data_IF_095050972605
#
_entry.id   IF_095050972605
#
_cell.length_a   1.000
_cell.length_b   1.000
_cell.length_c   1.000
_cell.angle_alpha   90.00
_cell.angle_beta   90.00
_cell.angle_gamma   90.00
#
_symmetry.space_group_name_H-M   'P 1'
#
loop_
_entity.id
_entity.type
_entity.pdbx_description
1 polymer ?
#
# COMPACT_ATOMS: atom_id res chain seq x y z
N UNK A 1 24.53 -20.00 -1.43
CA UNK A 1 23.98 -19.87 0.08
C UNK A 1 22.70 -19.01 -0.27
N UNK A 2 21.48 -19.94 0.78
CA UNK A 2 20.27 -19.11 -0.10
C UNK A 2 20.15 -17.97 0.91
N UNK A 3 19.46 -17.10 -0.04
CA UNK A 3 19.00 -15.81 0.39
C UNK A 3 17.55 -15.64 -0.04
N UNK A 4 16.44 -17.00 -0.03
CA UNK A 4 15.55 -17.04 0.19
C UNK A 4 14.29 -16.49 1.13
N UNK A 5 13.40 -15.72 0.99
CA UNK A 5 12.30 -15.51 1.67
C UNK A 5 12.88 -14.86 3.47
N UNK A 6 13.42 -13.76 2.99
CA UNK A 6 13.09 -12.33 3.64
C UNK A 6 11.63 -11.63 3.60
N UNK A 7 10.65 -12.42 2.45
CA UNK A 7 9.65 -11.89 2.72
C UNK A 7 8.84 -12.21 3.67
N UNK A 8 8.59 -11.66 4.64
CA UNK A 8 8.33 -11.06 5.78
C UNK A 8 7.05 -12.35 6.35
N UNK A 9 7.30 -13.39 6.49
CA UNK A 9 6.42 -14.52 6.90
C UNK A 9 5.90 -13.78 7.55
N UNK A 10 5.08 -13.16 8.02
CA UNK A 10 4.60 -12.92 9.58
C UNK A 10 3.17 -13.78 9.54
N UNK A 11 3.05 -14.22 8.33
CA UNK A 11 1.42 -14.45 8.51
C UNK A 11 1.85 -16.37 7.75
N UNK A 12 2.03 -17.05 9.24
CA UNK A 12 1.85 -18.64 8.56
C UNK A 12 1.16 -19.21 8.52
N UNK A 13 0.95 -19.98 7.71
CA UNK A 13 -0.71 -20.57 7.17
C UNK A 13 -2.11 -20.42 7.17
N UNK A 14 -2.37 -19.53 8.02
CA UNK A 14 -3.16 -18.96 8.75
C UNK A 14 -3.97 -17.16 7.85
N UNK A 15 -5.27 -18.29 7.88
CA UNK A 15 -5.85 -16.72 6.85
C UNK A 15 -6.41 -15.51 7.29
N UNK A 16 -6.15 -14.51 7.16
CA UNK A 16 -6.33 -13.11 7.90
C UNK A 16 -7.46 -13.03 6.95
N UNK A 17 -8.84 -12.51 7.26
CA UNK A 17 -9.98 -12.11 6.67
C UNK A 17 -9.30 -10.67 6.48
N UNK A 18 -9.60 -10.29 5.04
CA UNK A 18 -9.74 -8.88 4.97
C UNK A 18 -10.85 -8.64 3.89
N UNK A 19 -11.13 -7.22 3.75
CA UNK A 19 -12.16 -6.44 2.95
C UNK A 19 -11.40 -5.31 1.96
N UNK A 20 -12.18 -5.23 0.65
CA UNK A 20 -11.75 -4.37 -0.07
C UNK A 20 -12.58 -2.88 0.51
N UNK A 21 -12.12 -1.70 0.29
CA UNK A 21 -13.55 -0.43 0.47
C UNK A 21 -13.14 0.12 -0.90
N UNK A 22 -13.98 -0.30 -1.93
CA UNK A 22 -13.70 1.00 -3.14
C UNK A 22 -13.54 2.37 -3.09
N UNK A 23 -14.71 2.87 -1.68
CA UNK A 23 -14.80 4.38 -2.06
C UNK A 23 -13.17 4.59 -1.58
N UNK A 24 -12.70 4.08 -0.54
CA UNK A 24 -11.26 4.68 0.11
C UNK A 24 -10.34 4.39 -0.50
N UNK A 25 -10.32 2.94 -1.52
CA UNK A 25 -9.17 2.42 -2.34
C UNK A 25 -8.50 2.06 -0.97
N UNK A 26 -8.85 1.33 0.09
CA UNK A 26 -8.01 0.67 1.32
C UNK A 26 -8.75 -0.81 1.58
N UNK A 27 -7.85 -1.48 2.34
CA UNK A 27 -8.03 -3.18 2.86
C UNK A 27 -7.85 -2.61 3.89
N UNK A 28 -9.04 -3.49 4.90
CA UNK A 28 -9.47 -3.40 5.59
C UNK A 28 -9.05 -5.20 6.53
N UNK A 29 -8.47 -5.06 7.49
CA UNK A 29 -7.80 -6.25 8.24
C UNK A 29 -8.90 -6.61 9.27
N UNK A 30 -9.23 -8.00 9.71
CA UNK A 30 -9.96 -8.41 10.69
C UNK A 30 -8.34 -8.54 12.19
N UNK A 31 -9.11 -7.24 12.86
CA UNK A 31 -7.89 -7.30 14.34
C UNK A 31 -7.61 -8.31 14.83
N UNK A 32 -9.02 -9.70 15.21
CA UNK A 32 -9.00 -10.68 16.06
C UNK A 32 -7.92 -11.72 15.26
N UNK A 33 -8.20 -11.92 14.15
CA UNK A 33 -7.18 -12.78 13.01
C UNK A 33 -6.19 -12.51 13.38
N UNK A 34 -5.14 -11.10 12.85
CA UNK A 34 -3.94 -10.81 13.43
C UNK A 34 -3.59 -11.08 14.99
N UNK A 35 -4.47 -11.40 15.80
CA UNK A 35 -3.90 -10.87 17.03
C UNK A 35 -4.00 -12.73 17.43
N UNK A 36 -4.51 -13.76 16.70
CA UNK A 36 -4.60 -14.88 16.53
C UNK A 36 -3.51 -15.49 15.97
N UNK A 37 -3.09 -14.76 14.86
CA UNK A 37 -1.79 -14.87 14.29
C UNK A 37 -0.37 -14.37 15.27
N UNK A 38 -0.65 -13.59 15.82
CA UNK A 38 0.51 -12.66 16.36
C UNK A 38 0.82 -12.95 18.21
N UNK A 39 -0.47 -13.79 18.57
CA UNK A 39 -0.41 -14.56 19.83
C UNK A 39 -0.37 -15.67 20.21
N UNK A 40 0.10 -16.34 20.93
CA UNK A 40 -0.76 -17.85 21.35
C UNK A 40 -1.89 -17.65 22.37
N UNK A 41 -2.99 -16.54 22.12
CA UNK A 41 -3.81 -16.69 22.76
C UNK A 41 -4.54 -17.40 22.59
N UNK A 42 -5.30 -18.70 23.11
CA UNK A 42 -6.30 -19.65 22.78
C UNK A 42 -8.16 -19.44 22.52
N UNK A 43 -8.25 -17.87 22.68
CA UNK A 43 -9.22 -16.87 22.17
C UNK A 43 -8.71 -15.89 21.61
N UNK A 44 -8.40 -15.17 21.07
CA UNK A 44 -8.20 -14.27 20.35
C UNK A 44 -9.35 -12.87 20.81
N UNK A 45 -10.01 -13.35 20.73
CA UNK A 45 -11.33 -12.61 20.84
C UNK A 45 -11.26 -11.57 22.51
N UNK A 46 -11.10 -12.48 23.30
CA UNK A 46 -11.33 -12.39 24.87
C UNK A 46 -9.60 -11.25 24.68
N UNK A 47 -8.52 -11.66 23.83
CA UNK A 47 -7.02 -10.96 24.04
C UNK A 47 -7.28 -9.34 23.65
N UNK A 48 -8.12 -9.44 22.68
CA UNK A 48 -8.72 -8.06 21.44
C UNK A 48 -9.47 -7.42 23.01
N UNK A 49 -10.26 -8.24 22.96
CA UNK A 49 -11.64 -7.34 23.97
C UNK A 49 -10.43 -6.22 25.44
N UNK A 50 -9.36 -7.10 25.55
CA UNK A 50 -8.38 -6.30 27.09
C UNK A 50 -7.56 -5.67 26.38
N UNK A 51 -7.12 -5.76 25.30
CA UNK A 51 -6.27 -5.15 24.55
C UNK A 51 -6.86 -3.78 24.21
N UNK A 52 -7.78 -4.16 23.75
CA UNK A 52 -8.71 -2.67 23.45
C UNK A 52 -8.88 -1.77 24.33
N UNK A 53 -9.54 -2.26 25.71
CA UNK A 53 -9.59 -2.01 26.70
C UNK A 53 -8.14 -0.95 27.34
N UNK A 54 -6.81 -1.47 27.34
CA UNK A 54 -6.00 -0.91 27.47
C UNK A 54 -5.08 -0.12 26.93
N UNK A 55 -5.42 -0.29 25.42
CA UNK A 55 -5.03 0.77 24.34
C UNK A 55 -6.15 2.23 24.83
N UNK A 56 -7.60 2.22 25.16
CA UNK A 56 -8.13 3.18 25.11
C UNK A 56 -7.53 3.62 26.70
N UNK A 57 -7.25 3.34 27.41
CA UNK A 57 -6.92 4.24 28.73
C UNK A 57 -5.51 4.62 28.76
N UNK A 58 -4.65 4.14 27.64
CA UNK A 58 -3.16 4.98 26.85
C UNK A 58 -4.03 6.13 25.82
N UNK A 59 -5.28 6.00 25.79
CA UNK A 59 -5.44 7.66 25.11
C UNK A 59 -5.28 7.01 23.56
N UNK A 60 -5.07 5.65 23.24
CA UNK A 60 -4.80 5.27 22.03
C UNK A 60 -6.36 5.61 20.74
N UNK A 61 -6.31 6.58 20.15
CA UNK A 61 -7.43 6.39 19.54
C UNK A 61 -7.52 5.71 17.82
N UNK A 62 -6.65 4.77 17.74
CA UNK A 62 -6.52 3.80 16.69
C UNK A 62 -7.70 2.63 17.19
N UNK A 63 -7.68 2.53 18.25
CA UNK A 63 -8.68 1.69 18.72
C UNK A 63 -10.44 2.61 18.89
N UNK A 64 -10.21 3.50 19.26
CA UNK A 64 -11.75 3.98 19.86
C UNK A 64 -12.62 4.26 18.89
N UNK A 65 -12.11 4.33 17.40
CA UNK A 65 -12.59 4.10 16.09
C UNK A 65 -12.49 3.02 14.88
N UNK A 66 -12.12 2.07 15.92
CA UNK A 66 -12.35 0.27 14.83
C UNK A 66 -13.65 0.22 14.08
N UNK A 67 -13.47 0.17 12.81
CA UNK A 67 -14.62 0.17 11.70
C UNK A 67 -15.17 -1.48 12.23
N UNK A 68 -16.56 -1.45 12.04
CA UNK A 68 -16.64 -3.21 11.78
C UNK A 68 -17.70 -3.60 10.74
N UNK A 69 -17.22 -4.00 10.24
CA UNK A 69 -17.33 -4.81 8.98
C UNK A 69 -18.12 -6.38 8.87
N UNK A 70 -19.02 -6.83 7.95
CA UNK A 70 -19.73 -8.17 8.17
C UNK A 70 -18.77 -9.28 6.96
N UNK A 71 -17.66 -9.77 8.08
CA UNK A 71 -16.77 -11.09 7.44
C UNK A 71 -17.39 -11.97 7.41
N UNK A 72 -17.31 -12.95 6.55
CA UNK A 72 -17.65 -14.10 6.36
C UNK A 72 -16.26 -15.51 7.84
N UNK A 73 -17.56 -16.05 8.07
CA UNK A 73 -17.37 -16.84 9.25
C UNK A 73 -16.10 -17.62 8.79
N UNK A 74 -15.25 -18.49 9.07
CA UNK A 74 -15.03 -19.97 8.56
C UNK A 74 -15.48 -21.02 8.75
N UNK A 75 -15.52 -20.74 10.54
CA UNK A 75 -16.21 -22.11 11.02
C UNK A 75 -17.78 -22.35 10.41
N UNK A 76 -18.42 -21.75 9.92
CA UNK A 76 -20.10 -21.96 9.37
C UNK A 76 -20.54 -21.55 8.02
N UNK A 77 -19.77 -20.32 8.13
CA UNK A 77 -19.66 -19.42 6.65
C UNK A 77 -20.73 -18.23 6.37
N UNK A 78 -21.34 -18.27 7.93
CA UNK A 78 -22.53 -17.11 8.41
C UNK A 78 -21.29 -15.71 8.40
N UNK A 79 -22.00 -14.72 8.09
CA UNK A 79 -21.14 -12.97 7.86
C UNK A 79 -21.23 -12.52 9.45
N UNK A 80 -20.61 -12.04 9.62
CA UNK A 80 -20.28 -11.59 11.40
C UNK A 80 -20.15 -10.04 11.89
N UNK A 81 -20.16 -8.95 12.49
CA UNK A 81 -19.74 -7.86 12.54
C UNK A 81 -18.75 -8.23 12.82
N UNK A 82 -17.45 -7.68 12.28
CA UNK A 82 -15.96 -8.08 13.20
C UNK A 82 -14.96 -6.20 13.09
N UNK A 83 -14.51 -6.38 13.94
CA UNK A 83 -13.25 -4.88 14.35
C UNK A 83 -12.56 -5.68 12.95
N UNK A 84 -12.53 -4.33 12.47
CA UNK A 84 -11.40 -4.22 11.18
C UNK A 84 -10.29 -2.97 11.51
N UNK A 85 -9.12 -3.24 10.96
CA UNK A 85 -8.36 -2.07 11.09
C UNK A 85 -7.97 -1.49 9.56
N UNK A 86 -7.66 -0.69 9.43
CA UNK A 86 -6.89 0.22 8.16
C UNK A 86 -5.74 -0.40 8.58
N UNK A 87 -4.58 -0.33 7.09
CA UNK A 87 -3.17 -0.50 7.18
C UNK A 87 -2.54 0.32 8.66
N UNK A 88 -2.95 1.26 8.42
CA UNK A 88 -1.68 2.12 9.49
C UNK A 88 -2.38 1.69 10.85
N UNK A 89 -3.99 1.84 11.59
CA UNK A 89 -4.58 1.13 12.43
C UNK A 89 -4.34 0.03 12.89
N UNK A 90 -3.66 -1.38 12.49
CA UNK A 90 -3.15 -2.27 12.20
C UNK A 90 -1.83 -2.66 13.06
N UNK A 91 -0.78 -1.45 12.01
CA UNK A 91 0.20 -1.30 12.55
C UNK A 91 0.92 -1.04 13.60
N UNK A 92 -0.33 0.25 14.07
CA UNK A 92 0.12 1.09 15.79
C UNK A 92 -0.37 -0.09 16.73
N UNK A 93 -1.57 -1.01 16.31
CA UNK A 93 -1.90 -2.10 17.47
C UNK A 93 -1.29 -3.26 17.44
N UNK A 94 -0.48 -3.48 16.39
CA UNK A 94 0.38 -4.90 16.22
C UNK A 94 1.44 -3.98 17.73
N UNK A 95 2.16 -3.12 17.53
CA UNK A 95 3.35 -2.23 18.30
C UNK A 95 2.61 -2.74 20.10
N UNK A 96 1.42 -2.98 20.31
CA UNK A 96 0.97 -2.87 21.48
C UNK A 96 0.32 -4.24 21.71
N UNK A 97 0.98 -5.36 21.17
CA UNK A 97 1.12 -6.31 21.18
C UNK A 97 2.61 -7.40 21.87
N UNK A 98 2.06 -7.92 23.65
CA UNK A 98 2.97 -8.26 24.03
C UNK A 98 3.32 -9.80 23.99
N UNK A 99 3.70 -10.26 22.64
CA UNK A 99 3.84 -11.59 22.10
C UNK A 99 5.57 -11.79 21.78
N UNK A 100 5.90 -13.03 22.20
CA UNK A 100 7.12 -13.48 21.30
C UNK A 100 6.69 -13.61 20.11
N UNK A 101 5.68 -13.61 19.58
CA UNK A 101 5.29 -14.05 18.15
C UNK A 101 5.20 -12.33 16.94
N UNK A 102 5.07 -11.57 18.10
CA UNK A 102 4.97 -10.36 17.24
C UNK A 102 6.10 -9.88 17.68
N UNK A 103 7.32 -10.14 18.34
CA UNK A 103 8.57 -9.67 18.15
C UNK A 103 9.51 -9.37 16.35
N UNK A 104 9.24 -10.50 16.03
CA UNK A 104 10.02 -10.04 14.59
C UNK A 104 9.13 -9.12 14.06
N UNK A 105 8.07 -8.90 13.77
CA UNK A 105 7.16 -7.96 13.41
C UNK A 105 7.29 -6.53 13.37
N UNK A 106 7.80 -6.22 15.31
CA UNK A 106 7.95 -5.32 15.91
C UNK A 106 9.78 -5.02 15.14
N UNK A 107 10.58 -5.64 15.16
CA UNK A 107 12.25 -5.65 14.89
C UNK A 107 12.04 -5.22 13.33
N UNK A 108 10.92 -5.59 12.80
CA UNK A 108 11.07 -5.04 11.47
C UNK A 108 10.58 -3.95 11.04
N UNK A 109 9.38 -3.21 11.85
CA UNK A 109 8.83 -1.86 11.94
C UNK A 109 10.21 -0.89 12.84
N UNK A 110 10.97 -1.74 13.34
CA UNK A 110 11.94 -0.53 13.79
C UNK A 110 13.20 -0.15 12.55
N UNK A 111 13.29 -1.34 12.23
CA UNK A 111 14.61 -1.63 11.35
C UNK A 111 13.59 -0.38 9.66
N UNK A 112 12.49 -0.56 9.40
CA UNK A 112 11.68 -0.01 8.53
C UNK A 112 12.20 2.24 8.92
N UNK A 113 11.83 1.88 10.46
CA UNK A 113 11.97 3.24 10.65
C UNK A 113 13.09 3.97 10.67
N UNK A 114 14.34 3.19 11.40
CA UNK A 114 15.45 3.50 11.09
C UNK A 114 16.11 3.44 9.78
N UNK A 115 15.69 2.74 8.98
CA UNK A 115 16.16 2.96 7.16
C UNK A 115 15.35 4.14 6.50
N UNK A 116 14.40 4.69 7.35
CA UNK A 116 13.69 6.33 6.78
C UNK A 116 14.28 7.48 7.58
N UNK A 117 15.07 7.16 8.79
CA UNK A 117 16.01 8.08 9.49
C UNK A 117 17.57 8.54 8.54
N UNK A 118 17.82 7.11 7.87
CA UNK A 118 19.01 7.32 7.00
C UNK A 118 19.03 7.55 5.68
N UNK A 119 17.43 7.16 5.08
CA UNK A 119 17.47 7.90 3.75
C UNK A 119 16.89 9.45 3.98
N UNK A 120 17.10 10.44 5.13
CA UNK A 120 16.61 11.39 5.25
C UNK A 120 18.19 12.49 5.52
N UNK A 121 19.38 11.39 5.94
CA UNK A 121 20.50 12.04 6.17
C UNK A 121 21.14 11.84 4.61
N UNK A 122 20.84 10.76 4.16
CA UNK A 122 21.29 10.00 2.75
C UNK A 122 20.22 9.41 1.97
N UNK A 123 19.89 10.64 1.06
CA UNK A 123 18.64 10.13 0.27
C UNK A 123 19.30 9.32 -1.66
N UNK A 124 20.31 9.83 -1.48
CA UNK A 124 20.89 8.35 -2.20
C UNK A 124 20.40 6.46 -1.91
N UNK A 125 20.22 6.50 -0.57
CA UNK A 125 19.98 5.07 -0.12
C UNK A 125 17.94 4.75 -0.10
N UNK A 126 17.74 6.20 -0.77
CA UNK A 126 16.19 5.91 -1.16
C UNK A 126 15.60 5.60 -2.54
N UNK A 127 16.98 6.04 -3.29
CA UNK A 127 17.07 5.54 -4.57
C UNK A 127 17.46 4.60 -5.13
N UNK A 128 18.31 3.88 -4.05
CA UNK A 128 18.92 2.18 -4.07
C UNK A 128 18.08 1.07 -3.68
N UNK A 129 17.20 1.53 -2.77
CA UNK A 129 15.85 0.88 -2.45
C UNK A 129 14.97 0.89 -3.23
N UNK A 130 14.68 1.95 -4.13
CA UNK A 130 13.40 1.66 -4.75
C UNK A 130 13.86 0.88 -6.34
N UNK A 131 14.83 1.03 -6.71
CA UNK A 131 15.82 0.33 -7.66
C UNK A 131 15.70 -1.18 -7.49
N UNK A 132 16.28 -1.41 -5.95
CA UNK A 132 16.51 -2.78 -5.73
C UNK A 132 15.14 -3.38 -5.74
N UNK A 133 13.78 -2.85 -5.03
CA UNK A 133 12.61 -2.96 -5.00
C UNK A 133 11.93 -3.21 -6.34
N UNK A 134 11.99 -2.26 -7.24
CA UNK A 134 11.93 -3.11 -8.75
C UNK A 134 12.96 -4.13 -9.32
N UNK A 135 13.87 -4.91 -9.04
CA UNK A 135 14.41 -5.61 -9.68
C UNK A 135 14.06 -6.40 -8.44
N UNK A 136 13.67 -6.90 -7.40
CA UNK A 136 13.24 -7.94 -6.49
C UNK A 136 11.46 -8.18 -7.67
N UNK A 137 10.91 -7.45 -7.97
CA UNK A 137 9.53 -7.52 -8.58
C UNK A 137 10.07 -8.16 -9.48
N UNK A 138 11.20 -8.24 -10.58
CA UNK A 138 11.47 -9.65 -11.69
C UNK A 138 11.48 -8.36 -12.74
N UNK A 139 11.63 -6.92 -12.34
CA UNK A 139 11.77 -5.43 -13.70
C UNK A 139 13.27 -5.43 -14.25
N UNK A 140 13.45 -5.56 -15.89
CA UNK A 140 14.27 -5.52 -16.07
C UNK A 140 15.25 -3.96 -15.95
N UNK A 141 16.41 -4.08 -15.84
CA UNK A 141 17.24 -2.68 -15.59
C UNK A 141 16.85 -1.42 -16.48
N UNK A 142 16.80 -2.00 -17.80
CA UNK A 142 16.26 -1.46 -19.19
C UNK A 142 14.63 -0.47 -19.12
N UNK A 143 14.09 -1.67 -18.58
CA UNK A 143 12.58 -0.99 -18.40
C UNK A 143 13.23 -0.17 -16.91
N UNK A 144 13.47 -0.51 -15.94
CA UNK A 144 13.80 0.84 -14.58
C UNK A 144 14.15 1.86 -14.89
N UNK A 145 15.41 1.61 -15.66
CA UNK A 145 15.94 3.12 -15.82
C UNK A 145 14.92 3.71 -16.92
N UNK A 146 14.07 3.16 -17.97
CA UNK A 146 13.13 3.88 -18.66
C UNK A 146 12.02 4.55 -17.74
N UNK A 147 11.38 3.59 -16.59
CA UNK A 147 9.94 3.85 -15.51
C UNK A 147 10.92 5.08 -14.76
N UNK A 148 11.90 5.21 -14.43
CA UNK A 148 12.74 6.51 -13.88
C UNK A 148 12.71 7.84 -14.71
N UNK A 149 13.05 7.74 -15.98
CA UNK A 149 13.08 8.94 -16.70
C UNK A 149 11.41 9.02 -17.09
N UNK A 150 10.86 8.24 -16.88
CA UNK A 150 9.07 8.35 -16.77
C UNK A 150 8.32 9.29 -15.63
N UNK A 151 9.26 8.82 -14.59
CA UNK A 151 8.89 9.31 -13.83
C UNK A 151 9.31 11.11 -13.35
N UNK A 152 10.78 11.20 -13.81
CA UNK A 152 10.68 12.59 -13.99
C UNK A 152 10.36 13.43 -15.01
N UNK A 153 10.04 13.00 -16.33
CA UNK A 153 9.16 13.45 -17.07
C UNK A 153 7.43 14.10 -16.39
N UNK A 154 6.95 13.22 -15.73
CA UNK A 154 5.58 13.37 -15.24
C UNK A 154 6.04 14.44 -14.02
N UNK A 155 6.83 14.33 -13.04
CA UNK A 155 7.04 15.37 -12.28
C UNK A 155 7.01 16.53 -12.87
N UNK A 156 8.01 17.12 -14.00
CA UNK A 156 8.19 18.53 -14.24
C UNK A 156 6.42 18.55 -15.32
N UNK A 157 5.51 17.62 -15.48
CA UNK A 157 4.55 18.25 -16.06
C UNK A 157 3.36 18.56 -14.56
N UNK A 158 3.44 17.45 -13.61
CA UNK A 158 2.88 18.30 -12.30
C UNK A 158 3.18 19.48 -11.85
N UNK A 159 4.60 19.81 -11.97
CA UNK A 159 4.82 21.10 -11.61
C UNK A 159 4.48 22.05 -12.05
N UNK A 160 4.25 21.99 -13.46
CA UNK A 160 3.93 22.89 -14.69
C UNK A 160 2.95 23.46 -14.20
N UNK A 161 1.70 22.41 -13.96
CA UNK A 161 0.28 22.46 -13.53
C UNK A 161 0.58 23.01 -12.21
N UNK A 162 1.20 22.75 -11.23
CA UNK A 162 1.00 23.03 -10.06
C UNK A 162 1.69 25.12 -10.90
N UNK A 163 2.62 24.93 -11.15
CA UNK A 163 2.49 26.68 -11.41
C UNK A 163 1.41 27.31 -12.23
N UNK A 164 0.78 26.67 -12.72
CA UNK A 164 -0.60 27.34 -13.39
C UNK A 164 -1.62 27.69 -12.66
N UNK A 165 -1.22 27.52 -11.41
CA UNK A 165 -2.49 26.89 -10.38
C UNK A 165 -3.56 25.93 -10.18
N UNK A 166 -3.11 24.89 -11.26
CA UNK A 166 -4.18 23.76 -11.29
C UNK A 166 -4.36 23.64 -9.54
N UNK A 167 -5.60 22.65 -9.55
CA UNK A 167 -5.18 22.30 -8.22
C UNK A 167 -5.13 20.47 -8.11
N UNK A 168 -4.53 20.31 -7.25
CA UNK A 168 -4.35 18.82 -6.98
C UNK A 168 -5.74 18.20 -6.66
N UNK A 169 -5.84 17.05 -6.83
CA UNK A 169 -7.15 16.19 -6.93
C UNK A 169 -7.58 16.34 -8.17
N UNK A 170 -8.44 16.57 -8.51
CA UNK A 170 -9.30 16.07 -9.43
C UNK A 170 -9.08 16.83 -10.42
N UNK A 171 -8.53 18.15 -10.65
CA UNK A 171 -8.21 18.30 -11.85
C UNK A 171 -6.94 17.74 -12.46
N UNK A 172 -5.90 17.67 -11.68
CA UNK A 172 -5.32 16.28 -12.20
C UNK A 172 -5.25 15.07 -12.29
N UNK A 173 -6.42 14.10 -11.76
CA UNK A 173 -6.81 13.41 -12.59
C UNK A 173 -7.49 13.45 -13.81
N UNK A 174 -8.20 14.56 -14.57
CA UNK A 174 -8.90 14.97 -15.26
C UNK A 174 -7.77 14.83 -16.38
N UNK A 175 -6.91 15.65 -16.38
CA UNK A 175 -5.76 16.18 -16.82
C UNK A 175 -5.31 14.69 -17.56
N UNK A 176 -4.84 14.07 -16.25
CA UNK A 176 -4.31 12.27 -16.40
C UNK A 176 -5.38 11.48 -17.14
N UNK A 177 -6.25 11.77 -17.16
CA UNK A 177 -7.25 10.75 -17.80
C UNK A 177 -7.26 11.31 -19.25
N UNK A 178 -7.08 12.30 -19.55
CA UNK A 178 -6.69 12.82 -21.39
C UNK A 178 -5.77 13.00 -21.55
N UNK A 179 -4.45 12.12 -20.90
CA UNK A 179 -3.03 11.66 -21.15
C UNK A 179 -3.54 10.38 -21.84
N UNK A 180 -4.38 9.54 -20.89
CA UNK A 180 -4.35 8.43 -21.23
C UNK A 180 -5.33 8.07 -22.16
N UNK A 181 -6.27 8.80 -22.75
CA UNK A 181 -7.25 8.88 -23.24
C UNK A 181 -6.46 9.05 -25.01
N UNK A 182 -5.14 10.05 -25.02
CA UNK A 182 -4.90 10.35 -26.46
C UNK A 182 -4.11 9.12 -26.94
N UNK A 183 -3.85 8.33 -26.33
CA UNK A 183 -2.87 7.49 -26.97
C UNK A 183 -3.63 5.89 -27.21
N UNK A 184 -4.84 6.00 -25.50
CA UNK A 184 -5.22 4.35 -25.42
C UNK A 184 -6.85 4.78 -25.92
N UNK A 185 -7.60 5.43 -25.52
CA UNK A 185 -8.84 5.88 -26.20
C UNK A 185 -9.55 5.40 -24.83
N UNK A 186 -8.80 5.49 -23.23
CA UNK A 186 -9.79 5.03 -22.19
C UNK A 186 -8.99 6.21 -20.86
N UNK A 187 -9.66 6.07 -19.97
CA UNK A 187 -9.77 6.69 -18.73
C UNK A 187 -8.75 5.77 -17.81
N UNK A 188 -7.93 6.71 -16.97
CA UNK A 188 -6.74 5.82 -16.28
C UNK A 188 -8.07 4.86 -15.51
N UNK A 189 -8.73 4.86 -15.05
CA UNK A 189 -9.51 3.65 -14.28
C UNK A 189 -9.99 3.04 -15.11
N UNK A 190 -10.12 2.68 -16.44
CA UNK A 190 -10.84 2.54 -17.67
C UNK A 190 -9.75 0.98 -17.87
N UNK A 191 -8.68 1.52 -17.68
CA UNK A 191 -7.49 1.00 -18.02
C UNK A 191 -6.60 0.14 -17.13
N UNK A 192 -6.85 0.42 -15.82
CA UNK A 192 -6.70 -0.17 -14.50
C UNK A 192 -7.88 -1.29 -14.77
N UNK A 193 -8.69 -1.35 -14.68
CA UNK A 193 -10.13 -2.35 -14.72
C UNK A 193 -9.32 -3.81 -15.89
N UNK A 194 -9.10 -3.15 -17.06
CA UNK A 194 -8.69 -4.20 -17.96
C UNK A 194 -7.10 -4.70 -18.07
N UNK A 195 -6.21 -4.35 -17.05
CA UNK A 195 -5.34 -4.53 -16.62
C UNK A 195 -5.49 -5.87 -15.04
N UNK A 196 -6.21 -5.45 -14.55
CA UNK A 196 -6.76 -6.80 -13.26
C UNK A 196 -6.55 -5.61 -11.98
N UNK A 197 -5.87 -3.96 -12.43
CA UNK A 197 -5.62 -3.75 -11.21
C UNK A 197 -6.37 -3.07 -10.27
N UNK A 198 -5.84 -2.93 -8.87
CA UNK A 198 -6.79 -2.27 -7.94
C UNK A 198 -5.77 -1.23 -7.40
N UNK A 199 -5.01 -0.93 -6.30
CA UNK A 199 -4.14 -0.58 -5.40
C UNK A 199 -3.12 0.01 -6.44
N UNK A 200 -2.62 -0.84 -7.70
CA UNK A 200 -1.22 -1.06 -8.24
C UNK A 200 -0.89 0.43 -9.49
N UNK A 201 -0.32 0.68 -9.48
CA UNK A 201 -0.09 1.97 -10.23
C UNK A 201 -0.10 1.47 -11.58
N UNK A 202 -0.72 2.05 -12.53
CA UNK A 202 -1.18 1.65 -13.67
C UNK A 202 -0.03 1.99 -14.69
N UNK A 203 1.34 2.73 -14.47
CA UNK A 203 2.71 3.05 -15.51
C UNK A 203 3.66 2.05 -15.00
N UNK A 204 3.53 1.29 -13.59
CA UNK A 204 4.20 0.47 -13.37
C UNK A 204 3.90 -0.85 -13.74
N UNK A 205 2.62 -1.33 -14.54
CA UNK A 205 2.35 -2.18 -14.73
C UNK A 205 1.74 -1.88 -16.32
N UNK A 206 2.76 -1.41 -17.21
CA UNK A 206 2.37 -1.01 -18.24
C UNK A 206 4.06 -1.52 -19.16
N UNK A 207 3.83 -1.83 -20.69
CA UNK A 207 4.74 -2.71 -21.34
C UNK A 207 5.83 -1.31 -21.69
N UNK A 208 6.67 -1.68 -22.29
CA UNK A 208 8.07 -0.40 -22.91
C UNK A 208 6.81 0.78 -23.64
N UNK A 209 6.08 -0.35 -24.54
CA UNK A 209 5.61 0.71 -25.84
C UNK A 209 4.41 1.64 -24.92
N UNK A 210 3.39 1.31 -24.34
CA UNK A 210 2.87 1.73 -23.65
C UNK A 210 3.13 3.22 -22.60
N UNK A 211 4.44 2.88 -22.09
CA UNK A 211 5.41 3.30 -21.48
C UNK A 211 5.88 4.53 -22.36
N UNK A 212 6.01 4.34 -23.36
CA UNK A 212 6.85 5.87 -24.54
C UNK A 212 5.56 6.65 -25.18
N UNK A 213 4.51 5.67 -25.17
CA UNK A 213 3.55 6.32 -25.41
C UNK A 213 3.05 7.20 -24.42
N UNK A 214 2.77 6.58 -22.90
CA UNK A 214 2.63 8.27 -22.91
C UNK A 214 3.68 9.29 -22.09
N UNK A 215 4.80 8.75 -21.90
CA UNK A 215 5.69 9.48 -21.97
C UNK A 215 5.93 10.70 -23.14
N UNK A 216 5.56 10.85 -24.27
CA UNK A 216 4.86 11.16 -25.34
C UNK A 216 3.96 12.23 -25.60
N UNK A 217 3.07 11.36 -24.72
CA UNK A 217 1.39 12.40 -24.41
C UNK A 217 2.05 13.37 -23.53
N UNK A 218 2.62 12.97 -22.30
CA UNK A 218 2.54 13.82 -20.97
C UNK A 218 3.42 15.47 -21.30
N UNK A 219 4.50 15.65 -22.28
CA UNK A 219 5.12 17.01 -22.56
C UNK A 219 4.08 17.88 -23.58
N UNK A 220 2.86 16.91 -24.40
CA UNK A 220 2.58 17.45 -25.34
C UNK A 220 1.10 18.54 -24.23
N UNK A 221 0.76 17.96 -23.53
CA UNK A 221 -0.13 18.41 -22.61
C UNK A 221 0.56 19.46 -21.24
N UNK A 222 1.64 20.01 -21.51
CA UNK A 222 2.37 21.24 -21.26
C UNK A 222 2.48 22.61 -21.59
N UNK A 223 2.13 22.16 -23.63
CA UNK A 223 1.93 23.73 -24.14
C UNK A 223 0.35 23.92 -25.18
N UNK A 224 -0.61 23.60 -24.61
CA UNK A 224 -1.59 23.51 -24.20
C UNK A 224 -2.39 24.09 -22.74
#
# INVERSE_FOLDING_TARGET
MENENNKVQLFEDKQIRTAWDEEKEEWYFSIVDVVGVLTDSPNPNNYWKVLKSRLIKEGNQSVTNCNQLKLKSPKDGKRYKTDVADTAQLLRIIQSIPSPKAEPFKVWLAEVGRERIEETIDPELAIDRALETYQKKGYSDEWIHQRLLAIRIRNNLTDEWDKRGVKKGAEYAILTDEISKAWSGMTTRQYKNIKGLTKENLRDNMSDTELVLTMLAEPYRKIL
#
